data_IF_919487188344
#
_entry.id   IF_919487188344
#
_cell.length_a   1.000
_cell.length_b   1.000
_cell.length_c   1.000
_cell.angle_alpha   90.00
_cell.angle_beta   90.00
_cell.angle_gamma   90.00
#
_symmetry.space_group_name_H-M   'P 1'
#
loop_
_entity.id
_entity.type
_entity.pdbx_description
1 polymer ?
#
# COMPACT_ATOMS: atom_id res chain seq x y z
N UNK A 1 -8.34 46.48 -21.94
CA UNK A 1 -7.93 46.96 -20.41
C UNK A 1 -8.82 46.50 -19.43
N UNK A 2 -9.61 47.17 -18.74
CA UNK A 2 -10.01 46.64 -17.54
C UNK A 2 -10.59 45.49 -18.19
N UNK A 3 -11.52 44.60 -18.73
CA UNK A 3 -11.92 43.66 -19.25
C UNK A 3 -10.88 42.54 -19.74
N UNK A 4 -9.00 43.02 -20.06
CA UNK A 4 -8.38 41.71 -20.22
C UNK A 4 -7.90 41.59 -19.01
N UNK A 5 -8.03 42.84 -17.56
CA UNK A 5 -7.48 42.42 -16.81
C UNK A 5 -7.99 41.17 -15.55
N UNK A 6 -9.60 41.59 -15.72
CA UNK A 6 -10.60 40.83 -15.13
C UNK A 6 -10.48 39.68 -15.66
N UNK A 7 -10.26 39.11 -17.13
CA UNK A 7 -10.53 37.72 -17.11
C UNK A 7 -8.85 37.21 -17.56
N UNK A 8 -7.78 37.89 -17.06
CA UNK A 8 -6.48 37.50 -16.42
C UNK A 8 -6.35 37.32 -14.78
N UNK A 9 -7.49 37.66 -14.67
CA UNK A 9 -7.75 37.42 -12.83
C UNK A 9 -8.49 35.98 -12.69
N UNK A 10 -9.57 35.87 -13.50
CA UNK A 10 -10.40 34.93 -13.71
C UNK A 10 -9.65 34.00 -14.09
N UNK A 11 -8.52 33.76 -14.89
CA UNK A 11 -8.01 32.80 -15.45
C UNK A 11 -6.75 32.27 -14.52
N UNK A 12 -6.35 33.23 -13.76
CA UNK A 12 -5.12 33.35 -12.26
C UNK A 12 -6.27 32.24 -11.07
N UNK A 13 -7.55 32.73 -11.17
CA UNK A 13 -8.27 32.55 -9.65
C UNK A 13 -9.09 30.72 -10.18
N UNK A 14 -9.14 30.53 -11.54
CA UNK A 14 -9.50 29.13 -12.11
C UNK A 14 -8.24 28.46 -12.17
N UNK A 15 -6.98 28.74 -12.43
CA UNK A 15 -5.75 28.08 -12.33
C UNK A 15 -5.40 27.66 -10.72
N UNK A 16 -5.52 28.77 -9.84
CA UNK A 16 -5.53 28.20 -8.22
C UNK A 16 -6.38 27.69 -7.89
N UNK A 17 -7.64 27.68 -8.61
CA UNK A 17 -9.07 26.40 -8.05
C UNK A 17 -8.06 25.16 -8.04
N UNK A 18 -7.79 25.05 -9.58
CA UNK A 18 -7.82 23.83 -10.22
C UNK A 18 -6.08 22.80 -9.69
N UNK A 19 -5.43 23.80 -9.06
CA UNK A 19 -4.26 23.55 -8.65
C UNK A 19 -4.48 23.00 -7.08
N UNK A 20 -5.49 23.89 -6.41
CA UNK A 20 -5.95 23.13 -5.15
C UNK A 20 -6.57 21.99 -5.11
N UNK A 21 -7.63 21.79 -6.41
CA UNK A 21 -8.42 20.60 -6.18
C UNK A 21 -7.71 19.63 -6.92
N UNK A 22 -6.61 19.63 -7.87
CA UNK A 22 -5.35 18.51 -8.03
C UNK A 22 -4.27 18.25 -6.76
N UNK A 23 -3.77 19.44 -5.83
CA UNK A 23 -2.98 19.04 -4.69
C UNK A 23 -4.07 18.09 -3.95
N UNK A 24 -5.73 18.40 -3.52
CA UNK A 24 -6.49 17.33 -2.78
C UNK A 24 -6.38 16.50 -3.25
N UNK A 25 -6.67 16.12 -4.50
CA UNK A 25 -6.74 14.73 -5.34
C UNK A 25 -5.43 13.94 -4.93
N UNK A 26 -3.85 14.38 -5.24
CA UNK A 26 -2.92 13.45 -4.88
C UNK A 26 -2.80 13.37 -3.47
N UNK A 27 -3.33 14.44 -2.48
CA UNK A 27 -2.96 13.77 -0.80
C UNK A 27 -4.23 13.41 -0.44
N UNK A 28 -5.07 12.98 -0.95
CA UNK A 28 -6.30 12.08 -0.89
C UNK A 28 -6.60 10.59 -1.33
N UNK A 29 -5.75 11.06 -2.59
CA UNK A 29 -5.28 10.04 -3.78
C UNK A 29 -4.34 8.76 -3.19
N UNK A 30 -3.64 9.35 -2.59
CA UNK A 30 -2.29 8.92 -2.06
C UNK A 30 -2.67 7.66 -1.09
N UNK A 31 -3.67 7.61 -0.10
CA UNK A 31 -4.05 6.85 0.50
C UNK A 31 -4.29 5.45 -0.67
N UNK A 32 -5.43 5.83 -1.05
CA UNK A 32 -5.82 4.62 -2.37
C UNK A 32 -4.76 4.31 -3.04
N UNK A 33 -3.54 4.84 -3.69
CA UNK A 33 -2.41 4.08 -4.39
C UNK A 33 -1.68 3.23 -3.28
N UNK A 34 -1.30 3.85 -2.05
CA UNK A 34 -0.43 2.79 -0.79
C UNK A 34 -1.60 1.72 -0.50
N UNK A 35 -2.94 1.61 -0.53
CA UNK A 35 -3.85 0.42 -0.41
C UNK A 35 -3.99 -0.53 -1.60
N UNK A 36 -4.02 -0.20 -2.62
CA UNK A 36 -3.43 -0.80 -3.66
C UNK A 36 -2.70 -1.51 -4.51
N UNK A 37 -1.51 -0.68 -3.94
CA UNK A 37 -0.01 -1.32 -3.99
C UNK A 37 0.27 -2.10 -2.63
N UNK A 38 -0.52 -2.03 -1.70
CA UNK A 38 -0.02 -3.06 -0.71
C UNK A 38 -0.77 -4.19 -0.67
N UNK A 39 -2.05 -4.64 -1.72
CA UNK A 39 -2.80 -5.77 -1.97
C UNK A 39 -2.27 -6.36 -2.99
N UNK A 40 -1.78 -5.71 -4.06
CA UNK A 40 -1.07 -6.29 -5.18
C UNK A 40 0.38 -6.77 -5.02
N UNK A 41 1.30 -6.10 -4.27
CA UNK A 41 2.52 -6.22 -3.55
C UNK A 41 3.11 -7.66 -2.86
N UNK A 42 1.99 -7.59 -1.57
CA UNK A 42 1.46 -8.50 -0.90
C UNK A 42 1.22 -10.23 -2.23
N UNK A 43 0.65 -10.25 -2.86
CA UNK A 43 0.66 -11.28 -3.57
C UNK A 43 1.93 -11.68 -4.66
N UNK A 44 2.81 -10.97 -4.50
CA UNK A 44 4.36 -11.38 -5.29
C UNK A 44 4.89 -11.76 -4.00
N UNK A 45 5.15 -10.84 -2.72
CA UNK A 45 5.67 -10.88 -1.76
C UNK A 45 5.35 -12.45 -1.10
N UNK A 46 4.05 -12.57 -1.19
CA UNK A 46 3.64 -14.36 -0.91
C UNK A 46 4.00 -15.40 -1.66
N UNK A 47 4.29 -15.42 -2.76
CA UNK A 47 4.78 -16.22 -4.04
C UNK A 47 6.80 -16.32 -3.64
N UNK A 48 7.02 -15.49 -3.05
CA UNK A 48 8.55 -14.81 -2.96
C UNK A 48 8.74 -15.60 -1.57
N UNK A 49 8.20 -15.44 -0.41
CA UNK A 49 7.90 -16.31 0.68
C UNK A 49 7.98 -17.86 0.69
N UNK A 50 7.29 -18.10 -0.11
CA UNK A 50 6.75 -19.50 -0.73
C UNK A 50 8.20 -19.89 -0.88
N UNK A 51 8.89 -19.66 -1.86
CA UNK A 51 10.19 -20.08 -2.45
C UNK A 51 11.23 -19.97 -1.25
N UNK A 52 11.13 -18.94 -0.60
CA UNK A 52 12.56 -19.07 0.39
C UNK A 52 11.77 -20.01 1.91
N UNK A 53 10.95 -19.89 2.19
CA UNK A 53 10.83 -20.61 3.82
C UNK A 53 9.90 -21.60 3.30
N UNK A 54 9.21 -21.97 2.52
CA UNK A 54 8.58 -23.30 2.39
C UNK A 54 9.25 -24.17 0.85
N UNK A 55 10.43 -24.26 0.63
CA UNK A 55 10.92 -25.09 -0.51
C UNK A 55 11.26 -26.12 0.31
N UNK A 56 11.33 -27.45 -0.10
CA UNK A 56 11.89 -28.44 0.42
C UNK A 56 13.46 -29.12 -0.81
N UNK A 57 14.16 -29.11 -0.27
CA UNK A 57 16.15 -29.53 -1.00
C UNK A 57 15.48 -30.41 -2.01
N UNK A 58 15.74 -30.15 -2.97
CA UNK A 58 15.44 -31.51 -4.05
C UNK A 58 13.99 -32.10 -4.22
N UNK A 59 12.88 -30.93 -4.31
CA UNK A 59 11.62 -31.01 -5.11
C UNK A 59 11.63 -30.25 -6.53
N UNK A 60 10.99 -30.99 -7.52
CA UNK A 60 10.52 -30.61 -8.64
C UNK A 60 9.96 -29.74 -9.10
N UNK A 61 8.92 -29.15 -7.63
CA UNK A 61 8.63 -27.67 -7.85
C UNK A 61 8.92 -26.64 -6.79
N UNK A 62 9.37 -25.48 -7.65
CA UNK A 62 9.71 -24.55 -6.43
C UNK A 62 8.66 -24.63 -5.31
N UNK A 63 8.86 -24.03 -3.85
CA UNK A 63 8.22 -24.01 -2.86
C UNK A 63 7.12 -23.24 -2.87
N UNK A 64 5.91 -23.85 -2.62
CA UNK A 64 4.73 -22.81 -2.67
C UNK A 64 4.21 -22.76 -1.15
N UNK A 65 4.16 -21.15 -0.50
CA UNK A 65 2.88 -21.35 0.80
C UNK A 65 1.44 -22.15 0.65
N UNK A 66 1.43 -23.29 1.95
CA UNK A 66 0.41 -24.15 1.96
C UNK A 66 -0.78 -22.75 1.76
N UNK A 67 -1.81 -23.77 1.42
CA UNK A 67 -3.39 -23.06 0.46
C UNK A 67 -4.15 -22.49 2.21
N UNK A 68 -3.53 -22.81 3.51
CA UNK A 68 -4.05 -22.29 4.68
C UNK A 68 -3.42 -20.74 4.96
N UNK A 69 -2.14 -21.50 4.72
CA UNK A 69 -0.97 -19.74 5.27
C UNK A 69 -1.17 -18.83 3.98
N UNK A 70 -1.01 -18.87 3.02
CA UNK A 70 -1.50 -17.66 1.76
C UNK A 70 -2.99 -17.51 2.37
N UNK A 71 -3.79 -18.05 2.59
CA UNK A 71 -5.35 -17.69 2.79
C UNK A 71 -5.65 -16.60 4.00
N UNK A 72 -4.69 -17.42 5.30
CA UNK A 72 -4.46 -16.46 6.62
C UNK A 72 -4.03 -15.22 6.28
N UNK A 73 -2.88 -15.21 5.16
CA UNK A 73 -1.93 -13.54 5.22
C UNK A 73 -2.59 -12.89 4.36
N UNK A 74 -3.47 -13.03 3.43
CA UNK A 74 -4.47 -12.34 2.26
C UNK A 74 -5.57 -12.10 3.58
N UNK A 75 -6.54 -13.13 4.11
CA UNK A 75 -7.64 -13.08 4.67
C UNK A 75 -7.92 -12.26 5.96
N UNK A 76 -6.68 -11.92 6.58
CA UNK A 76 -6.61 -11.51 8.04
C UNK A 76 -6.39 -10.03 7.58
N UNK A 77 -5.86 -9.40 6.65
CA UNK A 77 -5.51 -8.44 6.30
C UNK A 77 -7.13 -8.01 6.04
N UNK A 78 -7.94 -8.35 5.03
CA UNK A 78 -9.82 -8.62 4.57
C UNK A 78 -10.37 -8.23 6.20
N UNK A 79 -10.29 -9.01 6.82
CA UNK A 79 -10.91 -8.93 8.20
C UNK A 79 -10.60 -7.75 8.97
N UNK A 80 -8.90 -7.27 8.59
CA UNK A 80 -8.80 -6.39 9.65
C UNK A 80 -9.44 -4.95 8.78
N UNK A 81 -9.88 -4.99 7.64
CA UNK A 81 -10.22 -4.23 7.00
C UNK A 81 -11.83 -3.49 7.23
N UNK A 82 -12.42 -4.72 7.36
CA UNK A 82 -14.14 -4.62 7.83
C UNK A 82 -13.98 -4.33 8.93
N UNK A 83 -13.32 -4.91 10.11
CA UNK A 83 -13.16 -4.27 11.74
C UNK A 83 -12.76 -2.71 11.45
N UNK A 84 -11.73 -2.43 10.86
CA UNK A 84 -11.37 -1.05 10.63
C UNK A 84 -12.29 0.26 10.21
N UNK A 85 -13.10 -0.35 8.92
CA UNK A 85 -14.16 0.42 9.04
C UNK A 85 -15.44 0.66 9.39
N UNK A 86 -15.44 -0.65 10.62
CA UNK A 86 -16.52 -0.15 11.48
C UNK A 86 -16.33 0.80 12.51
N UNK A 87 -14.85 0.52 13.15
CA UNK A 87 -14.28 1.15 14.35
C UNK A 87 -13.96 2.65 14.00
N UNK A 88 -13.54 3.11 12.91
CA UNK A 88 -13.25 4.19 12.31
C UNK A 88 -14.33 5.03 12.34
N UNK A 89 -15.79 4.23 11.78
CA UNK A 89 -16.55 4.64 11.55
C UNK A 89 -17.44 5.22 12.25
N UNK A 90 -17.30 4.91 13.37
CA UNK A 90 -17.91 5.08 14.80
C UNK A 90 -16.45 6.27 15.24
N UNK A 91 -15.60 6.06 15.62
CA UNK A 91 -14.46 6.89 16.05
C UNK A 91 -14.57 8.43 15.41
N UNK A 92 -14.97 8.66 13.91
CA UNK A 92 -14.99 9.68 13.29
C UNK A 92 -16.26 10.32 14.01
N UNK A 93 -16.61 10.17 13.83
CA UNK A 93 -18.47 10.32 14.42
C UNK A 93 -18.31 11.49 15.89
N UNK A 94 -17.35 10.63 17.06
CA UNK A 94 -17.12 11.18 18.20
C UNK A 94 -15.66 12.29 17.97
N UNK A 95 -14.66 11.83 17.79
CA UNK A 95 -13.08 12.38 17.59
C UNK A 95 -13.09 13.27 16.89
N UNK A 96 -13.79 13.52 15.37
CA UNK A 96 -13.57 14.27 14.27
C UNK A 96 -12.67 14.03 13.07
N UNK A 97 -12.95 14.80 12.15
CA UNK A 97 -12.40 13.69 11.08
C UNK A 97 -11.07 13.69 10.82
N UNK A 98 -10.66 14.74 11.19
CA UNK A 98 -8.82 15.19 10.83
C UNK A 98 -7.92 14.98 11.83
N UNK A 99 -8.76 14.49 13.01
CA UNK A 99 -7.33 13.97 14.05
C UNK A 99 -7.59 12.50 13.70
N UNK A 100 -8.52 12.13 13.84
CA UNK A 100 -9.29 10.10 12.65
C UNK A 100 -8.14 9.70 11.46
N UNK A 101 -8.04 10.80 10.73
CA UNK A 101 -7.49 10.38 9.54
C UNK A 101 -5.79 10.72 9.60
N UNK A 102 -5.11 11.37 10.70
CA UNK A 102 -3.93 11.44 11.45
C UNK A 102 -3.74 10.55 11.97
N UNK A 103 -4.52 9.44 12.92
CA UNK A 103 -4.40 8.49 13.64
C UNK A 103 -4.80 7.12 12.49
N UNK A 104 -5.31 7.18 11.93
CA UNK A 104 -5.28 5.89 10.72
C UNK A 104 -4.05 6.00 9.72
N UNK A 105 -3.43 6.88 9.58
CA UNK A 105 -2.20 6.88 8.57
C UNK A 105 -1.35 6.92 9.85
N UNK A 106 -0.72 7.53 11.06
CA UNK A 106 0.11 6.87 11.39
C UNK A 106 0.28 5.70 11.69
N UNK A 107 -1.05 4.76 12.27
CA UNK A 107 -1.08 3.42 12.41
C UNK A 107 -0.37 2.37 10.82
N UNK A 108 -1.22 3.14 10.10
CA UNK A 108 -0.91 2.65 8.71
C UNK A 108 1.07 2.40 8.50
N UNK A 109 1.45 3.42 8.74
CA UNK A 109 2.79 4.22 8.46
C UNK A 109 3.72 2.96 9.76
N UNK A 110 3.35 3.07 10.89
CA UNK A 110 3.78 1.69 11.92
C UNK A 110 3.57 0.31 11.16
N UNK A 111 2.78 -0.07 10.95
CA UNK A 111 2.64 -1.27 10.42
C UNK A 111 3.37 -1.85 9.46
N UNK A 112 3.63 -0.63 8.23
CA UNK A 112 4.44 -0.50 6.95
C UNK A 112 5.55 -1.13 7.44
N UNK A 113 6.23 -0.23 8.54
CA UNK A 113 7.90 -0.05 9.14
C UNK A 113 7.85 -1.42 9.74
N UNK A 114 6.99 -1.91 10.81
CA UNK A 114 6.72 -3.71 11.35
C UNK A 114 6.66 -4.61 10.83
N UNK A 115 5.91 -4.12 9.48
CA UNK A 115 5.54 -5.65 8.35
C UNK A 115 7.20 -5.64 7.96
N UNK A 116 7.64 -4.81 7.69
CA UNK A 116 9.18 -4.73 6.91
C UNK A 116 10.42 -5.74 7.55
N UNK A 117 10.42 -4.91 8.89
CA UNK A 117 11.10 -5.09 10.20
C UNK A 117 10.76 -5.79 10.46
N UNK A 118 9.92 -7.62 10.11
CA UNK A 118 8.99 -8.50 10.92
C UNK A 118 10.27 -9.23 11.77
N UNK A 119 10.76 -9.37 12.76
CA UNK A 119 11.73 -10.31 13.27
C UNK A 119 11.70 -11.90 13.57
N UNK A 120 12.40 -12.46 13.24
CA UNK A 120 12.37 -13.87 13.44
C UNK A 120 13.62 -14.66 12.52
N UNK A 121 14.26 -15.86 13.33
CA UNK A 121 15.17 -16.58 12.59
C UNK A 121 14.49 -18.12 11.58
N UNK A 122 13.00 -17.87 12.49
CA UNK A 122 11.99 -19.38 11.36
C UNK A 122 11.16 -18.75 10.90
N UNK A 123 10.89 -19.57 9.98
CA UNK A 123 9.24 -19.19 9.01
C UNK A 123 8.47 -18.99 9.76
N UNK A 124 7.94 -19.75 10.61
CA UNK A 124 6.60 -19.94 11.12
C UNK A 124 6.69 -18.42 12.33
N UNK A 125 7.77 -18.16 12.47
CA UNK A 125 7.50 -16.56 13.64
C UNK A 125 7.44 -15.59 12.49
N UNK A 126 8.11 -15.51 11.31
CA UNK A 126 8.14 -14.76 10.54
C UNK A 126 6.80 -14.36 9.92
N UNK A 127 6.28 -15.81 9.30
CA UNK A 127 4.82 -15.51 9.02
C UNK A 127 3.97 -15.16 10.12
N UNK A 128 3.92 -15.18 11.42
CA UNK A 128 3.16 -14.82 12.72
C UNK A 128 2.71 -13.84 12.36
N UNK A 129 3.86 -13.10 12.76
CA UNK A 129 4.22 -11.94 13.12
C UNK A 129 3.97 -10.44 11.83
N UNK A 130 4.14 -11.48 10.28
CA UNK A 130 3.47 -10.76 9.37
C UNK A 130 1.85 -10.75 9.43
N UNK A 131 1.34 -11.97 9.71
CA UNK A 131 -0.15 -11.86 9.70
C UNK A 131 -0.89 -11.00 10.85
N UNK A 132 -0.17 -10.81 11.81
CA UNK A 132 -0.32 -9.85 12.99
C UNK A 132 -0.49 -8.42 12.49
N UNK A 133 1.12 -7.79 12.09
CA UNK A 133 0.94 -6.68 11.07
C UNK A 133 0.03 -6.41 10.05
N UNK A 134 -0.35 -7.14 9.66
CA UNK A 134 -1.46 -7.33 8.35
C UNK A 134 -2.60 -7.19 8.69
N UNK A 135 -3.19 -7.96 9.94
CA UNK A 135 -4.57 -7.66 10.55
C UNK A 135 -4.53 -5.84 10.86
N UNK A 136 -3.43 -5.68 11.26
CA UNK A 136 -3.34 -4.07 11.80
C UNK A 136 -2.90 -3.08 10.81
N UNK A 137 -2.32 -3.25 9.81
CA UNK A 137 -2.20 -2.54 8.53
C UNK A 137 -3.82 -2.93 7.59
N UNK A 138 -4.57 -3.66 7.38
CA UNK A 138 -5.72 -4.07 7.45
C UNK A 138 -7.22 -3.15 7.73
N UNK A 139 -6.65 -2.80 9.05
CA UNK A 139 -7.46 -2.14 10.05
C UNK A 139 -7.61 -0.61 9.98
N UNK A 140 -5.85 -0.30 9.67
CA UNK A 140 -5.94 0.93 9.08
C UNK A 140 -6.34 1.57 7.34
N UNK A 141 -6.19 0.36 7.26
CA UNK A 141 -6.73 0.47 5.34
C UNK A 141 -8.42 1.20 5.60
N UNK A 142 -9.00 0.23 6.68
CA UNK A 142 -10.26 0.05 6.63
C UNK A 142 -11.29 1.84 7.21
N UNK A 143 -9.93 2.08 7.72
CA UNK A 143 -10.27 3.62 8.36
C UNK A 143 -10.33 4.39 7.25
N UNK A 144 -9.30 4.58 6.41
CA UNK A 144 -9.32 5.27 5.19
C UNK A 144 -10.02 5.97 3.92
N UNK A 145 -10.40 4.90 3.49
CA UNK A 145 -11.70 4.56 2.92
C UNK A 145 -13.53 5.25 3.21
N UNK A 146 -13.58 5.24 4.36
CA UNK A 146 -14.34 6.42 4.81
C UNK A 146 -14.39 7.70 5.05
N UNK A 147 -13.00 7.93 5.77
CA UNK A 147 -12.51 9.48 6.20
C UNK A 147 -12.09 10.13 4.53
N UNK A 148 -11.12 9.85 3.69
CA UNK A 148 -11.03 10.06 2.48
C UNK A 148 -12.54 10.65 1.24
N UNK A 149 -13.59 9.68 1.64
CA UNK A 149 -14.58 10.28 0.93
C UNK A 149 -15.65 11.39 1.69
N UNK A 150 -15.17 11.23 2.94
CA UNK A 150 -15.84 12.93 3.59
C UNK A 150 -14.84 13.83 3.58
N UNK A 151 -13.82 13.90 3.76
CA UNK A 151 -13.14 15.22 3.00
C UNK A 151 -13.24 15.41 1.50
N UNK A 152 -13.07 14.42 0.69
CA UNK A 152 -13.47 14.86 -0.69
C UNK A 152 -14.93 15.40 -0.28
N UNK A 153 -15.75 15.05 0.17
CA UNK A 153 -17.31 15.52 0.14
C UNK A 153 -17.22 17.29 0.85
N UNK A 154 -16.42 17.46 1.79
CA UNK A 154 -16.18 18.57 2.19
C UNK A 154 -15.31 19.63 1.04
N UNK A 155 -13.82 19.67 0.28
CA UNK A 155 -13.43 19.90 -0.34
C UNK A 155 -13.62 19.91 -1.95
N UNK A 156 -14.91 19.18 -1.82
CA UNK A 156 -15.23 19.56 -3.35
C UNK A 156 -16.62 20.66 -3.43
N UNK A 157 -16.27 21.41 -3.84
CA UNK A 157 -17.12 22.65 -4.51
C UNK A 157 -18.56 21.99 -5.29
N UNK A 158 -19.17 22.32 -5.13
CA UNK A 158 -20.85 21.95 -6.08
C UNK A 158 -20.86 21.26 -7.40
N UNK A 159 -19.94 21.96 -8.58
CA UNK A 159 -20.14 21.69 -10.05
C UNK A 159 -19.30 20.16 -10.54
N UNK A 160 -18.25 19.77 -9.50
CA UNK A 160 -18.30 17.91 -10.43
C UNK A 160 -17.70 17.70 -9.55
N UNK A 161 -18.43 17.03 -8.37
CA UNK A 161 -18.33 16.04 -7.10
C UNK A 161 -17.75 14.46 -7.73
N UNK A 162 -18.20 14.20 -8.75
CA UNK A 162 -18.15 12.94 -9.51
C UNK A 162 -16.94 12.91 -9.97
N UNK A 163 -16.28 13.42 -10.74
CA UNK A 163 -15.21 13.46 -11.20
C UNK A 163 -13.90 14.02 -10.38
N UNK A 164 -14.53 13.93 -9.29
CA UNK A 164 -12.92 14.28 -8.27
C UNK A 164 -12.83 12.91 -7.71
N UNK A 165 -13.93 12.11 -7.12
CA UNK A 165 -13.99 11.26 -6.54
C UNK A 165 -13.26 10.04 -7.63
N UNK A 166 -14.13 9.79 -9.41
CA UNK A 166 -13.48 9.14 -10.32
C UNK A 166 -11.19 9.54 -10.13
N UNK A 167 -11.20 10.60 -10.20
CA UNK A 167 -9.92 10.49 -10.33
C UNK A 167 -9.44 10.20 -9.21
N UNK A 168 -9.76 10.06 -8.11
CA UNK A 168 -9.18 9.53 -6.86
C UNK A 168 -8.95 8.48 -6.47
N UNK A 169 -10.38 7.38 -7.07
CA UNK A 169 -9.96 6.05 -7.50
C UNK A 169 -9.30 5.41 -8.72
N UNK A 170 -8.89 6.66 -9.46
CA UNK A 170 -8.41 6.44 -10.45
C UNK A 170 -6.58 6.02 -10.17
N UNK A 171 -6.23 6.97 -8.56
CA UNK A 171 -5.02 6.58 -8.40
C UNK A 171 -4.72 4.60 -7.62
N UNK A 172 -5.50 4.50 -7.27
CA UNK A 172 -5.81 2.83 -7.08
C UNK A 172 -4.95 1.67 -8.41
N UNK A 173 -5.40 2.40 -9.65
CA UNK A 173 -4.45 1.75 -10.47
C UNK A 173 -2.54 2.15 -10.44
N UNK A 174 -2.89 3.51 -10.92
CA UNK A 174 -1.40 3.72 -10.78
C UNK A 174 -0.75 2.71 -9.24
N UNK A 175 -0.98 3.05 -8.11
CA UNK A 175 -0.45 1.75 -7.12
C UNK A 175 -0.52 0.73 -6.97
N UNK A 176 -1.22 0.45 -8.00
CA UNK A 176 -0.60 -1.37 -8.59
C UNK A 176 0.42 -1.63 -9.43
N UNK A 177 0.36 -0.34 -10.42
CA UNK A 177 1.09 -0.46 -11.67
C UNK A 177 2.61 0.02 -11.36
N UNK A 178 2.85 1.04 -10.27
CA UNK A 178 3.53 1.01 -9.40
C UNK A 178 4.39 0.35 -8.50
N UNK A 179 3.43 -0.41 -8.16
CA UNK A 179 4.01 -1.71 -6.73
C UNK A 179 4.64 -2.98 -7.75
N UNK A 180 3.85 -3.25 -9.00
CA UNK A 180 4.54 -4.33 -9.77
C UNK A 180 5.82 -3.62 -10.76
N UNK A 181 5.85 -2.40 -11.18
CA UNK A 181 7.22 -2.12 -11.32
C UNK A 181 8.16 -2.15 -10.63
N UNK A 182 8.43 -1.26 -8.98
CA UNK A 182 8.71 -1.57 -8.21
C UNK A 182 9.59 -2.90 -7.74
N UNK A 183 8.84 -3.84 -7.59
CA UNK A 183 8.90 -5.46 -7.43
C UNK A 183 9.76 -5.96 -8.70
N UNK A 184 9.28 -5.52 -9.70
CA UNK A 184 10.66 -5.73 -10.92
C UNK A 184 11.67 -5.28 -10.79
N UNK A 185 11.40 -4.14 -10.55
CA UNK A 185 13.06 -3.19 -10.53
C UNK A 185 13.58 -3.66 -9.74
N UNK A 186 13.76 -4.13 -8.11
CA UNK A 186 14.20 -4.78 -6.96
C UNK A 186 14.00 -6.40 -7.45
N UNK A 187 13.74 -6.84 -7.84
CA UNK A 187 13.66 -8.47 -8.47
C UNK A 187 15.19 -8.55 -9.61
N UNK A 188 15.38 -7.55 -10.30
CA UNK A 188 15.96 -7.62 -11.34
C UNK A 188 17.22 -6.91 -10.54
N UNK A 189 17.08 -5.72 -10.18
CA UNK A 189 18.24 -5.01 -9.31
C UNK A 189 19.15 -6.45 -8.45
N UNK A 190 18.61 -7.19 -7.54
CA UNK A 190 18.90 -8.38 -7.09
C UNK A 190 19.57 -9.83 -7.87
N UNK A 191 18.63 -10.00 -9.05
CA UNK A 191 18.95 -10.95 -10.05
C UNK A 191 20.51 -10.52 -10.47
N UNK A 192 20.58 -9.36 -11.08
CA UNK A 192 22.14 -8.63 -11.59
C UNK A 192 22.78 -8.97 -10.80
N UNK A 193 22.88 -8.57 -9.04
CA UNK A 193 24.08 -7.97 -8.14
C UNK A 193 24.61 -9.83 -7.16
N UNK A 194 23.27 -10.56 -7.47
CA UNK A 194 23.61 -11.74 -7.08
C UNK A 194 22.96 -12.78 -8.35
N UNK A 195 24.21 -13.15 -9.26
CA UNK A 195 23.39 -14.52 -10.20
C UNK A 195 22.82 -15.49 -9.39
N UNK A 196 21.71 -15.99 -9.37
CA UNK A 196 20.87 -16.77 -8.84
C UNK A 196 20.24 -17.76 -9.55
N UNK A 197 21.27 -18.86 -10.51
CA UNK A 197 21.28 -19.90 -11.62
C UNK A 197 19.37 -20.04 -11.16
N UNK A 198 18.79 -19.75 -12.42
CA UNK A 198 17.53 -20.70 -12.52
C UNK A 198 16.83 -21.99 -11.85
N UNK A 199 15.93 -21.99 -11.16
CA UNK A 199 15.37 -22.89 -10.22
C UNK A 199 15.71 -24.83 -11.00
N UNK A 200 15.52 -24.46 -12.49
CA UNK A 200 15.44 -25.46 -13.11
C UNK A 200 17.22 -25.95 -13.25
N UNK A 201 18.49 -25.50 -13.01
CA UNK A 201 19.58 -25.38 -13.20
C UNK A 201 20.28 -26.29 -11.45
N UNK A 202 19.72 -25.09 -10.66
CA UNK A 202 20.09 -25.53 -9.37
C UNK A 202 19.07 -25.06 -8.09
N UNK A 203 18.08 -26.04 -7.72
CA UNK A 203 17.55 -25.73 -6.62
C UNK A 203 18.29 -24.85 -5.93
N UNK A 204 18.84 -25.40 -5.23
CA UNK A 204 19.83 -24.34 -3.82
C UNK A 204 20.60 -23.50 -3.69
N UNK A 205 20.70 -23.48 -5.15
CA UNK A 205 22.03 -21.82 -5.35
C UNK A 205 20.83 -20.65 -5.84
N UNK A 206 19.51 -21.21 -6.17
CA UNK A 206 18.39 -20.49 -6.49
C UNK A 206 17.76 -19.52 -5.00
N UNK A 207 18.20 -20.45 -3.80
CA UNK A 207 17.28 -19.66 -2.86
C UNK A 207 18.29 -18.79 -2.10
N UNK A 208 18.62 -17.52 -2.71
CA UNK A 208 19.71 -16.79 -2.31
C UNK A 208 19.01 -16.15 -1.41
N UNK A 209 19.91 -16.01 0.00
CA UNK A 209 19.49 -15.76 1.51
C UNK A 209 18.84 -14.17 0.84
N UNK A 210 19.95 -13.30 0.43
CA UNK A 210 19.16 -12.03 -0.12
C UNK A 210 18.06 -11.84 -0.44
N UNK A 211 17.66 -12.69 -1.22
CA UNK A 211 16.13 -12.38 -1.74
C UNK A 211 15.10 -12.24 -0.33
N UNK A 212 15.26 -12.27 0.86
CA UNK A 212 14.83 -12.14 2.34
C UNK A 212 14.42 -10.54 2.30
N UNK A 213 15.66 -9.46 1.76
CA UNK A 213 15.67 -8.27 1.67
C UNK A 213 14.76 -7.91 0.75
N UNK A 214 14.30 -8.38 -0.03
CA UNK A 214 13.76 -7.73 -1.72
C UNK A 214 12.01 -7.60 -0.79
N UNK A 215 11.59 -8.76 -0.17
CA UNK A 215 10.19 -8.49 -0.10
C UNK A 215 10.22 -7.47 1.32
N UNK A 216 11.34 -7.68 2.26
CA UNK A 216 11.43 -6.24 3.31
C UNK A 216 11.11 -4.87 2.60
N UNK A 217 12.09 -4.92 1.62
CA UNK A 217 12.21 -3.30 0.86
C UNK A 217 10.84 -3.09 0.12
N UNK A 218 10.16 -3.74 -0.64
CA UNK A 218 8.80 -4.05 -0.99
C UNK A 218 7.98 -3.56 -0.18
N UNK A 219 8.23 -4.19 1.05
CA UNK A 219 7.02 -3.70 2.06
C UNK A 219 7.62 -2.50 2.79
N UNK A 220 8.65 -1.88 2.79
CA UNK A 220 8.98 -0.72 3.65
C UNK A 220 8.53 0.41 3.18
N UNK A 221 9.01 0.25 1.52
CA UNK A 221 8.84 1.59 0.18
C UNK A 221 7.84 2.27 0.59
N UNK A 222 6.62 1.39 0.99
CA UNK A 222 5.14 1.31 1.30
C UNK A 222 4.97 3.24 2.06
N UNK A 223 5.51 2.65 2.87
CA UNK A 223 5.47 3.49 3.80
C UNK A 223 5.97 5.59 3.53
N UNK A 224 6.55 5.36 2.66
CA UNK A 224 7.13 6.78 2.12
C UNK A 224 5.93 7.76 1.45
N UNK A 225 5.22 7.06 0.62
CA UNK A 225 4.00 7.79 0.28
C UNK A 225 2.54 8.24 1.42
N UNK A 226 2.88 7.18 2.56
CA UNK A 226 1.54 7.91 3.35
C UNK A 226 2.09 8.51 4.52
N UNK A 227 3.86 8.34 4.85
CA UNK A 227 4.15 9.36 5.78
C UNK A 227 4.47 10.58 4.85
N UNK A 228 3.99 10.95 3.65
CA UNK A 228 4.45 12.08 2.91
C UNK A 228 2.97 12.90 2.74
N UNK A 229 2.08 11.82 2.99
CA UNK A 229 0.32 12.51 3.09
C UNK A 229 0.20 13.15 4.62
N UNK A 230 0.84 12.59 5.96
CA UNK A 230 0.41 13.05 6.91
C UNK A 230 1.21 14.07 7.17
N UNK A 231 0.84 15.35 6.80
CA UNK A 231 1.00 16.79 6.60
C UNK A 231 0.61 17.32 8.34
#
# INVERSE_FOLDING_TARGET
MAREQLQVLNALDVAKTLWCHFTTIIIVGMGFFTDAYDLFCISLVTKLLGRLYYHVDGASKPGTLPPNVSAAVNGVALCGTLAGQLFFGWLRDKMGRKLVYGMTLMLMVICFVASGLSFGSSPKSVMSTLCFFRFWLGFGIGGDYPLSATIMSEYTNKKTPGTIIVAVFAMQGFGIFVGGLFAIIVSTAFKVKFSAPAYEVDAIASTVPQADYVWRIILIVRALPTALTNY
#
